data_IF_188209423448
#
_entry.id   IF_188209423448
#
_cell.length_a   1.000
_cell.length_b   1.000
_cell.length_c   1.000
_cell.angle_alpha   90.00
_cell.angle_beta   90.00
_cell.angle_gamma   90.00
#
_symmetry.space_group_name_H-M   'P 1'
#
loop_
_entity.id
_entity.type
_entity.pdbx_description
1 polymer ?
#
# COMPACT_ATOMS: atom_id res chain seq x y z
N UNK A 1 9.83 1.34 14.97
CA UNK A 1 9.05 1.92 13.74
C UNK A 1 9.64 2.27 12.55
N UNK A 2 9.82 1.96 11.57
CA UNK A 2 10.62 2.18 10.37
C UNK A 2 11.03 3.34 10.60
N UNK A 3 12.57 4.25 9.67
CA UNK A 3 12.78 5.43 9.23
C UNK A 3 11.36 5.64 8.51
N UNK A 4 11.23 7.22 8.39
CA UNK A 4 10.32 8.20 7.79
C UNK A 4 11.22 8.13 6.02
N UNK A 5 9.93 8.49 5.28
CA UNK A 5 10.68 7.92 3.72
C UNK A 5 10.73 6.81 3.50
N UNK A 6 10.70 5.49 4.13
CA UNK A 6 11.29 4.49 3.56
C UNK A 6 9.57 3.63 2.74
N UNK A 7 10.26 2.40 2.30
CA UNK A 7 9.25 1.67 1.81
C UNK A 7 8.85 0.96 3.05
N UNK A 8 9.52 0.45 4.05
CA UNK A 8 9.19 -0.15 5.52
C UNK A 8 8.36 0.55 6.43
N UNK A 9 8.68 1.65 6.15
CA UNK A 9 7.33 2.86 7.50
C UNK A 9 6.15 3.09 6.30
N UNK A 10 6.03 3.24 4.79
CA UNK A 10 4.86 3.16 3.95
C UNK A 10 4.09 1.86 4.74
N UNK A 11 4.65 0.81 4.16
CA UNK A 11 4.04 -0.77 4.89
C UNK A 11 3.59 -0.70 6.15
N UNK A 12 4.53 -0.06 7.43
CA UNK A 12 4.24 -0.26 8.59
C UNK A 12 2.88 0.54 8.55
N UNK A 13 2.83 1.92 7.92
CA UNK A 13 1.50 2.34 8.42
C UNK A 13 0.04 1.79 7.50
N UNK A 14 0.61 1.24 6.58
CA UNK A 14 -0.78 0.80 5.62
C UNK A 14 -1.35 -0.49 6.49
N UNK A 15 -0.36 -1.25 7.07
CA UNK A 15 -0.77 -2.76 7.61
C UNK A 15 -1.28 -2.14 9.37
N UNK A 16 -1.39 -1.25 9.87
CA UNK A 16 -1.73 -0.74 11.01
C UNK A 16 -3.55 -0.19 10.78
N UNK A 17 -3.54 -0.07 9.36
CA UNK A 17 -4.80 0.50 9.68
C UNK A 17 -5.83 -0.90 8.88
N UNK A 18 -5.53 -2.19 8.57
CA UNK A 18 -5.89 -3.25 8.20
C UNK A 18 -6.98 -3.52 9.56
N UNK A 19 -8.39 -3.72 8.89
CA UNK A 19 -9.69 -3.63 9.45
C UNK A 19 -10.28 -2.87 10.36
N UNK A 20 -9.80 -1.76 9.15
CA UNK A 20 -10.60 0.33 9.38
C UNK A 20 -11.77 -0.08 8.95
N UNK A 21 -13.26 0.38 9.01
CA UNK A 21 -14.22 0.58 8.47
C UNK A 21 -14.26 1.79 8.10
N UNK A 22 -14.86 1.93 7.29
CA UNK A 22 -15.91 3.40 6.68
C UNK A 22 -16.81 3.89 7.64
N UNK A 23 -17.06 5.18 7.93
CA UNK A 23 -18.23 5.84 8.75
C UNK A 23 -19.07 5.32 8.59
N UNK A 24 -20.84 5.80 9.24
CA UNK A 24 -21.98 5.32 9.44
C UNK A 24 -22.56 6.11 7.78
N UNK A 25 -21.47 7.04 7.37
CA UNK A 25 -22.32 7.26 5.66
C UNK A 25 -21.39 6.73 5.05
N UNK A 26 -21.59 6.53 3.87
CA UNK A 26 -20.74 5.67 2.71
C UNK A 26 -19.93 6.38 2.46
N UNK A 27 -18.53 5.94 2.31
CA UNK A 27 -17.64 6.64 1.82
C UNK A 27 -16.74 7.52 3.05
N UNK A 28 -17.43 8.06 3.94
CA UNK A 28 -16.94 8.92 5.15
C UNK A 28 -15.60 8.09 5.67
N UNK A 29 -14.31 9.27 5.89
CA UNK A 29 -13.75 8.77 6.29
C UNK A 29 -12.37 9.53 6.67
N UNK A 30 -11.25 9.02 7.80
CA UNK A 30 -9.94 10.04 7.68
C UNK A 30 -9.15 10.18 6.27
N UNK A 31 -9.86 9.28 5.56
CA UNK A 31 -8.62 9.23 4.05
C UNK A 31 -8.85 10.48 4.03
N UNK A 32 -10.49 10.41 3.40
CA UNK A 32 -10.97 11.05 2.29
C UNK A 32 -11.01 12.55 2.72
N UNK A 33 -11.49 12.91 3.99
CA UNK A 33 -10.95 14.22 4.59
C UNK A 33 -10.02 14.50 4.59
N UNK A 34 -8.93 13.93 4.50
CA UNK A 34 -7.54 14.30 4.60
C UNK A 34 -6.97 14.60 2.98
N UNK A 35 -7.62 13.82 2.07
CA UNK A 35 -7.60 14.35 0.91
C UNK A 35 -8.82 15.50 0.35
N UNK A 36 -9.45 15.68 0.90
CA UNK A 36 -10.68 16.70 0.78
C UNK A 36 -11.67 16.33 -0.04
N UNK A 37 -11.32 14.67 -0.38
CA UNK A 37 -12.41 14.17 -1.03
C UNK A 37 -13.14 13.30 -0.18
N UNK A 38 -13.60 13.53 1.00
CA UNK A 38 -14.73 12.64 1.97
C UNK A 38 -16.15 12.58 1.02
N UNK A 39 -16.84 10.93 1.50
CA UNK A 39 -18.06 10.96 0.27
C UNK A 39 -17.91 10.47 -0.73
N UNK A 40 -16.19 9.87 -0.84
CA UNK A 40 -16.20 9.88 -2.46
C UNK A 40 -15.58 7.90 -1.95
N UNK A 41 -14.91 7.56 -3.41
CA UNK A 41 -14.00 6.22 -3.28
C UNK A 41 -12.72 6.33 -3.06
N UNK A 42 -12.72 5.84 -1.67
CA UNK A 42 -11.25 6.30 -1.22
C UNK A 42 -10.21 5.19 -1.06
N UNK A 43 -9.97 4.49 -1.84
CA UNK A 43 -8.54 3.62 -2.13
C UNK A 43 -7.59 4.49 -2.00
N UNK A 44 -7.65 5.50 -3.57
CA UNK A 44 -6.55 6.24 -3.26
C UNK A 44 -6.38 7.38 -2.54
N UNK A 45 -7.70 7.79 -1.65
CA UNK A 45 -7.24 8.90 -0.15
C UNK A 45 -6.77 8.14 0.99
N UNK A 46 -6.78 6.63 0.86
CA UNK A 46 -5.86 5.95 1.49
C UNK A 46 -4.38 5.86 1.42
N UNK A 47 -4.18 5.34 0.27
CA UNK A 47 -2.81 5.51 -0.59
C UNK A 47 -2.07 6.68 -0.27
N UNK A 48 -2.60 8.03 -0.52
CA UNK A 48 -2.15 9.38 -0.10
C UNK A 48 -2.02 9.52 1.55
N UNK A 49 -2.65 9.12 1.97
CA UNK A 49 -2.71 9.51 3.48
C UNK A 49 -1.85 8.52 4.07
N UNK A 50 -1.57 7.23 3.35
CA UNK A 50 -0.23 6.01 4.40
C UNK A 50 0.96 6.93 3.57
N UNK A 51 0.88 7.08 2.72
CA UNK A 51 2.53 7.75 2.05
C UNK A 51 2.60 9.50 2.70
N UNK A 52 2.08 9.97 3.09
CA UNK A 52 1.87 11.35 4.26
C UNK A 52 2.05 10.83 5.43
N UNK A 53 1.10 9.99 6.16
CA UNK A 53 2.12 9.35 7.43
C UNK A 53 3.35 8.74 7.23
N UNK A 54 3.91 7.86 5.77
CA UNK A 54 5.03 7.23 6.10
C UNK A 54 5.63 8.18 5.68
N UNK A 55 6.02 10.28 4.99
CA UNK A 55 6.90 10.89 4.66
C UNK A 55 7.33 10.35 3.13
N UNK A 56 6.80 9.64 2.61
CA UNK A 56 6.80 9.00 0.92
C UNK A 56 6.38 9.84 0.34
N UNK A 57 6.86 10.80 -0.63
CA UNK A 57 5.73 10.98 -1.85
C UNK A 57 5.32 10.52 -2.92
N UNK A 58 4.16 10.32 -3.05
CA UNK A 58 2.95 9.76 -4.34
C UNK A 58 3.04 10.68 -5.11
N UNK A 59 2.66 10.43 -6.43
CA UNK A 59 0.95 11.15 -6.87
C UNK A 59 0.04 11.66 -5.93
N UNK A 60 -0.56 12.63 -6.79
CA UNK A 60 -2.28 12.14 -6.36
C UNK A 60 -2.85 10.92 -7.18
N UNK A 61 -3.36 10.32 -6.15
CA UNK A 61 -3.82 9.07 -6.49
C UNK A 61 -5.22 8.80 -6.20
N UNK A 62 -6.15 10.02 -5.76
CA UNK A 62 -7.32 10.23 -5.58
C UNK A 62 -8.16 9.63 -6.86
N UNK A 63 -8.01 10.14 -8.10
CA UNK A 63 -8.10 9.62 -9.17
C UNK A 63 -7.10 8.74 -9.76
N UNK A 64 -7.60 7.62 -9.44
CA UNK A 64 -6.43 6.22 -9.89
C UNK A 64 -6.14 6.34 -11.48
N UNK A 65 -6.70 6.61 -12.60
CA UNK A 65 -5.93 6.97 -13.70
C UNK A 65 -4.86 7.81 -14.15
N UNK A 66 -5.35 9.20 -13.05
CA UNK A 66 -4.66 10.57 -13.39
C UNK A 66 -3.43 10.01 -12.74
N UNK A 67 -3.25 9.44 -11.12
CA UNK A 67 -2.09 8.55 -10.23
C UNK A 67 -1.00 7.78 -11.20
N UNK A 68 -1.54 6.63 -12.03
CA UNK A 68 -1.28 6.18 -12.86
C UNK A 68 -0.27 7.25 -13.76
N UNK A 69 -1.12 7.89 -14.77
CA UNK A 69 -0.56 8.62 -15.57
C UNK A 69 0.89 9.76 -15.08
N UNK A 70 0.28 9.70 -13.94
CA UNK A 70 1.49 10.92 -13.22
C UNK A 70 2.83 10.10 -12.79
N UNK A 71 2.62 9.05 -12.64
CA UNK A 71 4.00 7.68 -12.85
C UNK A 71 4.19 7.62 -13.76
N UNK A 72 3.12 7.62 -14.93
CA UNK A 72 3.98 7.16 -16.36
C UNK A 72 4.84 8.34 -16.49
N UNK A 73 4.22 9.66 -16.09
CA UNK A 73 4.94 11.00 -16.72
C UNK A 73 6.44 11.02 -15.75
N UNK A 74 6.53 10.71 -14.81
CA UNK A 74 7.65 11.06 -14.15
C UNK A 74 8.90 9.46 -14.79
N UNK A 75 8.35 8.69 -15.17
CA UNK A 75 9.33 7.26 -15.59
C UNK A 75 8.84 6.91 -14.39
N UNK A 76 8.55 6.48 -13.77
CA UNK A 76 8.47 5.73 -11.92
C UNK A 76 7.57 4.39 -12.68
N UNK A 77 6.87 3.99 -13.36
CA UNK A 77 5.57 3.56 -14.24
C UNK A 77 6.16 1.91 -14.60
N UNK A 78 5.73 0.68 -14.30
CA UNK A 78 6.02 -0.16 -14.67
C UNK A 78 4.91 -1.37 -14.80
N UNK A 79 4.80 -1.70 -16.31
CA UNK A 79 3.51 -2.06 -16.47
C UNK A 79 3.57 -3.57 -16.05
N UNK A 80 2.44 -4.52 -15.37
CA UNK A 80 2.38 -5.46 -14.90
C UNK A 80 2.50 -6.92 -15.80
N UNK A 81 2.74 -6.86 -17.09
CA UNK A 81 3.04 -8.10 -17.69
C UNK A 81 4.76 -7.85 -17.56
N UNK A 82 5.91 -7.02 -17.36
CA UNK A 82 6.63 -6.70 -17.35
C UNK A 82 7.46 -6.83 -15.82
N UNK A 83 6.78 -6.46 -15.04
CA UNK A 83 6.86 -5.78 -14.08
C UNK A 83 7.96 -6.97 -12.57
N UNK A 84 8.48 -6.49 -12.08
CA UNK A 84 8.60 -7.22 -10.72
C UNK A 84 8.64 -6.20 -9.80
N UNK A 85 8.00 -6.66 -8.92
CA UNK A 85 7.25 -5.70 -7.99
C UNK A 85 8.07 -5.50 -6.59
N UNK A 86 8.00 -4.54 -5.94
CA UNK A 86 9.07 -4.19 -4.97
C UNK A 86 7.97 -3.88 -3.68
N UNK A 87 8.14 -4.44 -2.36
CA UNK A 87 7.44 -3.76 -1.08
C UNK A 87 7.41 -2.13 -1.56
N UNK A 88 6.48 -1.48 -0.97
CA UNK A 88 6.25 0.04 -1.03
C UNK A 88 5.75 0.33 -2.33
N UNK A 89 5.91 -0.46 -3.41
CA UNK A 89 5.22 0.16 -4.76
C UNK A 89 3.68 0.26 -4.73
N UNK A 90 3.38 0.67 -5.94
CA UNK A 90 1.18 1.40 -5.43
C UNK A 90 1.21 0.87 -6.53
N UNK A 91 0.18 -0.71 -6.16
CA UNK A 91 -0.40 -1.46 -7.54
C UNK A 91 -1.51 -0.77 -7.98
N UNK A 92 -1.80 -0.34 -9.19
CA UNK A 92 -3.20 0.11 -9.66
C UNK A 92 -3.81 -1.34 -10.34
N UNK A 93 -4.87 -1.08 -10.17
CA UNK A 93 -6.38 -2.52 -10.77
C UNK A 93 -7.10 -1.82 -11.57
N UNK A 94 -7.39 -2.66 -12.93
CA UNK A 94 -8.73 -2.74 -13.42
C UNK A 94 -9.13 -4.36 -13.46
N UNK A 95 -10.58 -4.46 -12.92
CA UNK A 95 -11.14 -5.35 -12.39
C UNK A 95 -11.89 -5.67 -13.71
N UNK A 96 -11.86 -6.54 -14.40
CA UNK A 96 -12.34 -6.71 -15.34
C UNK A 96 -13.61 -7.46 -15.29
N UNK A 97 -14.03 -7.72 -14.15
CA UNK A 97 -15.95 -8.02 -13.61
C UNK A 97 -16.83 -6.59 -13.26
N UNK A 98 -15.90 -5.29 -12.77
CA UNK A 98 -16.38 -4.27 -12.14
C UNK A 98 -17.50 -3.45 -13.44
N UNK A 99 -17.08 -3.43 -14.49
CA UNK A 99 -18.13 -2.64 -15.74
C UNK A 99 -17.30 -1.31 -15.47
N UNK A 100 -16.23 -1.68 -15.66
CA UNK A 100 -15.36 -0.12 -15.61
C UNK A 100 -14.43 -0.39 -16.63
N UNK A 101 -14.01 0.43 -17.57
CA UNK A 101 -12.94 -0.17 -18.95
C UNK A 101 -11.92 0.65 -18.50
N UNK A 102 -11.57 0.74 -17.19
CA UNK A 102 -10.27 1.31 -16.64
C UNK A 102 -9.62 1.50 -15.75
N UNK A 103 -7.98 1.99 -14.84
CA UNK A 103 -7.75 1.47 -13.61
C UNK A 103 -9.08 2.32 -12.70
N UNK A 104 -9.38 1.78 -11.84
CA UNK A 104 -10.44 1.89 -11.35
C UNK A 104 -10.11 1.78 -9.41
N UNK A 105 -9.05 1.04 -8.93
CA UNK A 105 -8.57 0.61 -7.92
C UNK A 105 -7.31 1.13 -7.59
N UNK A 106 -6.51 1.05 -6.72
CA UNK A 106 -5.33 1.35 -5.95
C UNK A 106 -5.11 0.48 -4.62
N UNK A 107 -3.50 0.49 -4.85
CA UNK A 107 -3.37 -0.42 -2.98
C UNK A 107 -1.70 -0.18 -3.51
N UNK A 108 -1.14 -0.76 -2.13
CA UNK A 108 -0.07 -0.49 -1.49
C UNK A 108 0.59 -2.26 -1.54
N UNK A 109 1.61 -2.57 -2.14
CA UNK A 109 2.63 -3.93 -2.78
C UNK A 109 3.19 -3.90 -0.78
N UNK A 110 2.69 -5.04 -0.04
CA UNK A 110 3.63 -5.52 1.17
C UNK A 110 4.27 -6.42 0.81
N UNK A 111 3.93 -7.17 -0.19
CA UNK A 111 5.29 -8.58 -0.52
C UNK A 111 4.77 -8.99 -1.74
N UNK A 112 6.02 -9.32 -2.50
CA UNK A 112 5.93 -10.25 -3.50
C UNK A 112 6.02 -11.40 -3.32
N UNK A 113 5.41 -11.95 -4.37
CA UNK A 113 5.42 -13.96 -4.01
C UNK A 113 6.12 -14.27 -4.73
N UNK A 114 6.75 -13.75 -5.70
CA UNK A 114 7.73 -14.41 -7.00
C UNK A 114 7.12 -15.55 -7.30
N UNK A 115 5.46 -15.31 -7.86
CA UNK A 115 4.90 -16.35 -8.18
C UNK A 115 3.61 -15.87 -9.46
N UNK A 116 3.84 -14.46 -9.91
CA UNK A 116 2.81 -13.91 -10.43
C UNK A 116 2.00 -13.11 -9.55
N UNK A 117 1.89 -13.10 -8.29
CA UNK A 117 0.86 -12.57 -7.05
C UNK A 117 2.06 -11.92 -6.57
N UNK A 118 0.61 -10.51 -5.94
CA UNK A 118 1.73 -10.07 -4.86
C UNK A 118 0.75 -9.46 -3.53
N UNK A 119 1.17 -9.77 -2.12
CA UNK A 119 0.14 -8.62 -1.05
C UNK A 119 0.22 -7.31 -1.03
N UNK A 120 -0.76 -7.10 -1.24
CA UNK A 120 -1.47 -5.46 -1.28
C UNK A 120 -2.47 -5.32 0.13
N UNK A 121 -2.43 -3.86 0.74
CA UNK A 121 -2.99 -3.45 1.81
C UNK A 121 -3.89 -2.38 0.56
N UNK A 122 -5.12 -2.72 1.21
CA UNK A 122 -6.33 -1.63 0.03
C UNK A 122 -7.16 -1.15 0.85
N UNK A 123 -7.27 0.69 0.55
CA UNK A 123 -8.76 0.59 1.21
C UNK A 123 -9.63 0.76 0.18
N UNK A 124 -11.01 1.35 0.88
CA UNK A 124 -12.25 0.46 0.23
C UNK A 124 -12.45 -0.40 -0.43
N UNK A 125 -11.76 -1.34 0.01
CA UNK A 125 -12.28 -2.94 -0.31
C UNK A 125 -12.94 -3.79 0.14
N UNK A 126 -13.28 -4.88 -0.21
CA UNK A 126 -14.04 -5.87 1.10
C UNK A 126 -13.01 -6.84 1.11
N UNK A 127 -13.28 -7.65 2.43
CA UNK A 127 -12.37 -8.61 3.30
C UNK A 127 -13.23 -9.89 2.56
N UNK A 128 -14.59 -10.06 2.25
CA UNK A 128 -15.49 -11.37 1.68
C UNK A 128 -15.19 -10.84 0.18
N UNK A 129 -14.96 -12.24 -0.57
CA UNK A 129 -14.02 -12.54 -1.85
C UNK A 129 -15.51 -12.00 -2.80
N UNK A 130 -16.95 -12.13 -2.29
CA UNK A 130 -18.06 -11.45 -2.70
C UNK A 130 -18.62 -10.14 -3.13
N UNK A 131 -18.18 -9.26 -1.61
CA UNK A 131 -18.31 -8.08 -1.64
C UNK A 131 -17.40 -7.13 -2.79
N UNK A 132 -17.87 -6.18 -3.06
CA UNK A 132 -17.40 -5.15 -3.90
C UNK A 132 -15.45 -4.80 -3.86
N UNK A 133 -14.87 -5.36 -4.70
CA UNK A 133 -13.75 -5.37 -4.41
C UNK A 133 -12.98 -3.47 -4.25
N UNK A 134 -13.80 -2.62 -5.22
CA UNK A 134 -13.20 -1.56 -5.50
C UNK A 134 -14.53 -0.29 -4.59
N UNK A 135 -15.47 -1.14 -3.99
CA UNK A 135 -15.87 0.15 -3.29
C UNK A 135 -16.49 -0.82 -1.94
N UNK A 136 -16.01 -1.48 -1.45
CA UNK A 136 -16.43 -2.50 0.05
C UNK A 136 -16.27 -2.02 1.09
N UNK A 137 -15.63 -0.61 1.48
CA UNK A 137 -15.59 0.09 2.63
C UNK A 137 -14.77 0.24 4.14
N UNK A 138 -13.42 -1.15 3.29
CA UNK A 138 -12.89 -1.88 4.64
C UNK A 138 -11.35 -1.15 3.72
N UNK A 139 -10.85 -1.41 5.07
CA UNK A 139 -9.43 -1.17 4.69
C UNK A 139 -8.49 -3.13 4.99
N UNK A 140 -8.50 -3.88 3.71
CA UNK A 140 -7.59 -4.68 3.80
C UNK A 140 -6.50 -5.24 3.02
N UNK A 141 -6.12 -6.61 4.25
CA UNK A 141 -5.25 -7.36 2.97
C UNK A 141 -5.11 -8.10 2.13
N UNK A 142 -5.08 -8.44 1.05
CA UNK A 142 -5.55 -8.63 -0.21
C UNK A 142 -4.12 -9.49 -1.28
N UNK A 143 -4.76 -10.84 -1.42
CA UNK A 143 -3.76 -11.61 -2.41
C UNK A 143 -4.22 -10.97 -3.90
N UNK A 144 -3.77 -10.75 -4.63
CA UNK A 144 -3.38 -9.84 -6.06
C UNK A 144 -2.74 -10.62 -6.97
N UNK A 145 -3.43 -10.63 -8.41
CA UNK A 145 -2.56 -11.12 -9.68
C UNK A 145 -2.29 -10.41 -10.34
N UNK A 146 -0.58 -9.87 -10.79
CA UNK A 146 -0.31 -9.33 -12.03
C UNK A 146 -0.08 -10.14 -12.78
N UNK A 147 0.51 -11.23 -13.11
CA UNK A 147 0.99 -12.10 -14.44
C UNK A 147 -0.30 -13.69 -14.00
N UNK A 148 -0.22 -14.52 -15.25
CA UNK A 148 -0.74 -15.72 -14.61
C UNK A 148 -0.16 -16.59 -13.65
N UNK A 149 -0.86 -17.10 -12.95
CA UNK A 149 -0.53 -17.93 -11.29
C UNK A 149 -0.79 -18.86 -11.43
N UNK A 150 -0.09 -19.99 -10.75
CA UNK A 150 -0.67 -21.50 -10.22
C UNK A 150 -1.91 -21.58 -9.99
N UNK A 151 -2.52 -20.35 -8.73
CA UNK A 151 -3.57 -20.37 -7.93
C UNK A 151 -4.67 -20.28 -8.46
N UNK A 152 -4.54 -19.78 -9.88
CA UNK A 152 -5.82 -19.26 -10.74
C UNK A 152 -6.18 -17.86 -10.09
N UNK A 153 -5.22 -17.03 -9.38
CA UNK A 153 -5.77 -15.85 -8.75
C UNK A 153 -5.94 -15.25 -10.46
N UNK A 154 -7.38 -14.34 -10.45
CA UNK A 154 -7.41 -13.13 -11.96
C UNK A 154 -6.71 -12.06 -11.68
N UNK A 155 -5.98 -11.91 -12.96
CA UNK A 155 -4.98 -10.98 -12.84
C UNK A 155 -5.99 -9.68 -13.12
N UNK A 156 -5.45 -8.77 -11.71
CA UNK A 156 -6.04 -7.65 -11.81
C UNK A 156 -5.23 -6.63 -11.78
N UNK A 157 -4.06 -6.55 -11.43
CA UNK A 157 -3.10 -5.38 -11.39
C UNK A 157 -2.46 -5.52 -12.76
N UNK A 158 -2.55 -4.05 -13.15
CA UNK A 158 -1.79 -3.55 -14.47
C UNK A 158 -0.88 -3.27 -14.83
N UNK A 159 -0.28 -2.26 -13.69
CA UNK A 159 0.97 -1.85 -13.31
C UNK A 159 1.08 -1.66 -12.08
N UNK A 160 2.53 -0.79 -11.69
CA UNK A 160 3.16 -0.37 -10.29
C UNK A 160 3.78 1.15 -10.67
N UNK A 161 3.19 1.94 -10.15
CA UNK A 161 4.27 3.35 -9.62
C UNK A 161 5.17 3.19 -8.31
N UNK A 162 6.37 3.12 -9.36
CA UNK A 162 7.04 2.85 -8.06
C UNK A 162 7.84 4.11 -7.08
N UNK A 163 8.07 4.54 -5.88
CA UNK A 163 8.07 5.86 -4.87
C UNK A 163 9.63 5.86 -5.14
N UNK A 164 9.70 7.65 -4.99
CA UNK A 164 11.30 7.54 -4.68
C UNK A 164 11.39 7.29 -3.20
N UNK A 165 11.93 6.38 -3.03
CA UNK A 165 12.28 6.04 -1.28
C UNK A 165 14.14 6.84 -1.56
N UNK A 166 13.78 7.62 -0.03
CA UNK A 166 14.87 8.38 -0.07
C UNK A 166 15.40 8.47 1.67
N UNK A 167 16.64 8.11 2.37
CA UNK A 167 16.45 8.52 4.27
C UNK A 167 16.27 10.36 3.50
N UNK A 168 15.31 10.71 4.77
CA UNK A 168 14.88 11.76 5.17
C UNK A 168 16.34 12.13 6.28
N UNK A 169 17.71 12.80 6.10
CA UNK A 169 18.24 13.15 6.84
C UNK A 169 17.44 15.02 7.21
N UNK A 170 16.69 14.98 8.43
CA UNK A 170 16.10 15.80 8.82
C UNK A 170 17.25 16.99 9.13
N UNK A 171 16.69 17.66 8.67
CA UNK A 171 17.84 18.95 8.96
C UNK A 171 16.88 19.95 9.79
N UNK A 172 16.96 19.30 11.17
CA UNK A 172 16.84 20.16 12.19
C UNK A 172 17.90 20.52 13.09
N UNK A 173 18.31 21.11 13.16
CA UNK A 173 19.53 21.78 13.98
C UNK A 173 20.01 20.66 15.34
N UNK A 174 21.54 20.63 15.03
CA UNK A 174 21.97 19.52 16.15
C UNK A 174 21.78 20.03 17.50
N UNK A 175 22.26 19.42 18.31
CA UNK A 175 22.75 19.44 19.68
C UNK A 175 24.37 18.34 20.01
N UNK A 176 24.85 19.30 19.62
CA UNK A 176 26.38 18.37 20.09
C UNK A 176 26.51 17.12 20.90
N UNK A 177 26.75 15.76 21.18
CA UNK A 177 27.53 15.39 21.86
C UNK A 177 27.11 13.72 22.28
N UNK A 178 27.93 13.02 21.63
CA UNK A 178 28.33 11.77 22.57
C UNK A 178 27.85 10.48 22.40
N UNK A 179 28.16 9.83 21.54
CA UNK A 179 28.56 7.78 22.16
C UNK A 179 27.63 7.01 21.79
N UNK A 180 27.48 6.12 21.07
CA UNK A 180 27.50 4.85 21.39
C UNK A 180 26.20 4.14 20.89
N UNK A 181 25.99 3.45 20.05
CA UNK A 181 25.03 2.45 19.60
C UNK A 181 24.55 1.60 21.28
N UNK A 182 23.34 1.55 21.33
CA UNK A 182 22.19 0.18 21.78
C UNK A 182 21.51 0.02 20.82
N UNK A 183 21.35 -1.42 20.11
CA UNK A 183 20.25 -2.13 19.90
C UNK A 183 19.06 -1.74 20.20
N UNK A 184 18.32 -1.08 19.57
CA UNK A 184 16.85 -0.94 19.73
C UNK A 184 16.16 -2.18 19.52
N UNK A 185 15.69 -2.35 20.87
CA UNK A 185 14.55 -4.03 21.37
C UNK A 185 13.29 -3.30 20.24
N UNK A 186 12.90 -4.00 19.59
CA UNK A 186 11.56 -4.45 18.83
C UNK A 186 10.42 -4.02 19.57
N UNK A 187 9.83 -3.29 19.36
CA UNK A 187 8.69 -2.95 19.92
C UNK A 187 7.87 -4.23 20.21
N UNK A 188 6.87 -4.96 21.33
CA UNK A 188 6.46 -6.24 21.85
C UNK A 188 5.53 -6.26 20.98
N UNK A 189 4.91 -5.66 19.98
CA UNK A 189 3.78 -5.68 19.43
C UNK A 189 3.82 -5.70 17.76
N UNK A 190 4.92 -5.37 17.47
CA UNK A 190 5.76 -5.71 16.39
C UNK A 190 6.63 -6.99 15.85
N UNK A 191 6.97 -7.69 17.71
CA UNK A 191 7.53 -8.81 17.41
C UNK A 191 6.46 -9.69 17.62
N UNK A 192 5.32 -9.50 18.33
CA UNK A 192 4.15 -10.23 18.07
C UNK A 192 3.82 -10.90 16.99
N UNK A 193 3.66 -9.85 16.12
CA UNK A 193 3.14 -9.88 14.58
C UNK A 193 3.94 -10.46 13.51
N UNK A 194 5.77 -10.61 14.37
CA UNK A 194 6.61 -11.34 13.33
C UNK A 194 6.12 -12.85 13.76
N UNK A 195 6.05 -12.54 15.05
CA UNK A 195 5.98 -14.50 15.76
C UNK A 195 4.85 -15.25 15.24
N UNK A 196 3.61 -13.94 15.02
CA UNK A 196 2.26 -14.79 14.56
C UNK A 196 2.29 -15.34 13.19
N UNK A 197 3.22 -14.70 12.00
CA UNK A 197 3.77 -14.71 11.12
C UNK A 197 4.82 -15.79 10.31
N UNK A 198 6.09 -15.96 11.40
CA UNK A 198 6.73 -17.18 11.77
C UNK A 198 5.87 -18.39 11.97
N UNK A 199 5.09 -18.19 12.58
CA UNK A 199 4.53 -19.10 13.41
C UNK A 199 3.35 -20.37 12.15
N UNK A 200 3.30 -18.66 11.03
CA UNK A 200 2.34 -19.68 9.84
C UNK A 200 2.88 -19.64 8.92
N UNK A 201 4.53 -20.33 9.27
CA UNK A 201 5.68 -20.57 7.96
C UNK A 201 6.06 -19.49 7.33
N UNK A 202 5.79 -18.19 7.41
CA UNK A 202 6.45 -16.81 6.83
C UNK A 202 7.54 -16.41 7.36
N UNK A 203 9.09 -17.02 6.40
CA UNK A 203 10.26 -16.91 6.36
C UNK A 203 10.09 -15.21 6.50
N UNK A 204 10.65 -14.79 8.15
CA UNK A 204 10.71 -13.03 7.47
C UNK A 204 13.16 -13.03 7.93
N UNK A 205 13.30 -12.93 6.45
CA UNK A 205 14.80 -12.41 6.56
C UNK A 205 14.90 -10.89 7.21
N UNK A 206 15.65 -11.10 8.14
CA UNK A 206 16.43 -9.62 9.07
C UNK A 206 17.02 -8.91 7.99
#
# INVERSE_FOLDING_TARGET
MAEQGTAERLIEVALAEVGTVEGPKDNETKYGKFTKADFQPWCGSFVNWCANEAGVKVPNTVYTPGGAAAFKKKGAWIDGDVADPEPGDIAYFDFPSDGVDRISHVGIVVKDNEDGTVWCVEGNTSGDAKGSQRNGGEVCKKLRAFKKNKKGIMVSIVGFGRPKFGNFTNTTSKPSGGSASKSAKVDPKIQAAIDLLTSKGYKITK
#
